data_IF_201337884826
#
_entry.id   IF_201337884826
#
_cell.length_a   1.000
_cell.length_b   1.000
_cell.length_c   1.000
_cell.angle_alpha   90.00
_cell.angle_beta   90.00
_cell.angle_gamma   90.00
#
_symmetry.space_group_name_H-M   'P 1'
#
loop_
_entity.id
_entity.type
_entity.pdbx_description
1 polymer ?
#
# COMPACT_ATOMS: atom_id res chain seq x y z
N UNK A 1 8.22 1.53 10.67
CA UNK A 1 7.49 1.80 10.22
C UNK A 1 6.54 0.33 9.42
N UNK A 2 5.54 0.14 8.97
CA UNK A 2 5.03 -1.00 8.12
C UNK A 2 4.49 -0.56 6.83
N UNK A 3 4.45 -1.49 5.71
CA UNK A 3 3.62 -0.96 4.55
C UNK A 3 3.56 -2.09 4.12
N UNK A 4 1.90 -2.38 3.17
CA UNK A 4 1.53 -3.73 2.69
C UNK A 4 0.28 -3.11 1.36
N UNK A 5 1.17 -3.94 0.47
CA UNK A 5 -0.27 -3.78 -0.85
C UNK A 5 -1.15 -5.61 -0.91
N UNK A 6 -2.15 -5.31 -0.35
CA UNK A 6 -3.72 -6.20 -0.45
C UNK A 6 -3.45 -6.51 -1.78
N UNK A 7 -3.61 -7.44 -2.16
CA UNK A 7 -3.90 -7.79 -3.53
C UNK A 7 -4.90 -9.17 -3.70
N UNK A 8 -6.19 -9.13 -4.43
CA UNK A 8 -6.93 -10.13 -4.77
C UNK A 8 -6.40 -10.86 -6.29
N UNK A 9 -5.83 -12.31 -6.16
CA UNK A 9 -5.12 -13.54 -7.01
C UNK A 9 -6.16 -13.24 -8.28
N UNK A 10 -7.32 -13.38 -7.55
CA UNK A 10 -8.90 -14.05 -7.96
C UNK A 10 -9.33 -12.69 -9.70
N UNK A 11 -9.51 -11.72 -8.89
CA UNK A 11 -9.77 -10.15 -9.60
C UNK A 11 -8.61 -9.57 -10.16
N UNK A 12 -7.70 -9.94 -9.67
CA UNK A 12 -6.36 -8.92 -10.18
C UNK A 12 -6.61 -8.16 -9.50
N UNK A 13 -6.60 -7.60 -8.54
CA UNK A 13 -7.05 -5.86 -7.75
C UNK A 13 -5.63 -5.98 -6.86
N UNK A 14 -5.91 -4.76 -6.33
CA UNK A 14 -5.04 -4.13 -5.05
C UNK A 14 -5.75 -2.96 -4.38
N UNK A 15 -5.12 -3.21 -2.97
CA UNK A 15 -6.20 -1.80 -2.68
C UNK A 15 -4.89 -0.83 -2.54
N UNK A 16 -4.89 -0.19 -2.20
CA UNK A 16 -4.57 1.48 -2.15
C UNK A 16 -5.22 2.53 -1.23
N UNK A 17 -4.11 3.38 -1.21
CA UNK A 17 -4.79 4.53 -0.34
C UNK A 17 -4.39 6.10 -0.60
N UNK A 18 -5.58 7.09 -0.53
CA UNK A 18 -4.45 8.56 -0.74
C UNK A 18 -5.13 9.24 0.28
N UNK A 19 -4.26 9.79 0.47
CA UNK A 19 -4.82 11.06 1.87
C UNK A 19 -3.81 12.46 1.40
N UNK A 20 -4.65 13.60 2.25
CA UNK A 20 -3.42 14.58 2.05
C UNK A 20 -2.48 14.74 3.20
N UNK A 21 -1.13 15.35 2.57
CA UNK A 21 0.01 15.17 2.99
C UNK A 21 0.90 16.33 2.90
N UNK A 22 0.60 17.04 4.33
CA UNK A 22 1.45 18.48 4.28
C UNK A 22 2.47 18.48 2.84
N UNK A 23 3.34 18.13 2.79
CA UNK A 23 4.44 18.32 2.01
C UNK A 23 4.53 18.25 0.77
N UNK A 24 3.56 17.53 0.68
CA UNK A 24 2.77 17.37 -1.08
C UNK A 24 1.70 18.45 -1.33
N UNK A 25 0.97 18.68 -0.46
CA UNK A 25 0.54 20.17 -0.26
C UNK A 25 0.79 21.14 -0.26
N UNK A 26 2.18 21.39 -0.12
CA UNK A 26 3.05 22.76 0.07
C UNK A 26 3.56 23.00 -1.74
N UNK A 27 3.91 21.59 -1.89
CA UNK A 27 4.08 21.37 -3.29
C UNK A 27 3.62 21.58 -4.74
N UNK A 28 1.92 22.03 -3.87
CA UNK A 28 1.04 22.07 -4.81
C UNK A 28 0.36 21.16 -5.68
N UNK A 29 1.07 20.34 -5.31
CA UNK A 29 0.24 18.64 -5.75
C UNK A 29 -1.09 18.47 -5.10
N UNK A 30 -1.82 17.25 -6.17
CA UNK A 30 -2.95 16.38 -5.72
C UNK A 30 -2.46 15.50 -4.38
N UNK A 31 -3.26 14.78 -3.89
CA UNK A 31 -3.07 14.21 -2.72
C UNK A 31 -2.43 12.69 -3.67
N UNK A 32 -1.80 11.88 -3.06
CA UNK A 32 -0.62 11.16 -3.92
C UNK A 32 -1.66 9.79 -3.82
N UNK A 33 -1.02 8.50 -4.93
CA UNK A 33 -1.57 7.50 -4.04
C UNK A 33 -0.65 6.34 -3.54
N UNK A 34 -0.90 5.68 -2.61
CA UNK A 34 0.35 5.28 -1.08
C UNK A 34 -0.31 3.85 -1.32
N UNK A 35 1.07 3.26 -0.94
CA UNK A 35 0.31 1.82 0.05
C UNK A 35 -0.22 2.00 1.03
N UNK A 36 -0.81 1.49 1.79
CA UNK A 36 -1.08 1.18 3.28
C UNK A 36 -0.18 1.01 4.08
N UNK A 37 0.11 2.05 5.06
CA UNK A 37 1.25 2.31 6.01
C UNK A 37 1.00 2.57 7.02
N UNK A 38 1.62 2.26 8.23
CA UNK A 38 1.45 2.81 9.67
C UNK A 38 2.83 2.88 10.66
N UNK A 39 2.81 3.48 11.57
CA UNK A 39 4.37 3.57 12.96
C UNK A 39 3.79 2.34 13.50
N UNK A 40 5.40 1.54 13.61
CA UNK A 40 5.21 0.62 14.08
C UNK A 40 5.28 0.80 15.96
N UNK A 41 4.16 0.21 16.40
CA UNK A 41 3.67 0.04 17.74
C UNK A 41 4.06 -1.17 18.63
N UNK A 42 4.01 -2.54 18.01
CA UNK A 42 3.68 -3.65 18.30
C UNK A 42 5.06 -4.50 17.49
N UNK A 43 3.95 -5.77 17.16
CA UNK A 43 4.85 -6.71 15.99
C UNK A 43 4.85 -6.46 15.22
N UNK A 44 5.59 -6.07 13.54
CA UNK A 44 5.57 -5.78 12.79
C UNK A 44 4.43 -6.24 11.92
N UNK A 45 3.90 -7.71 12.33
CA UNK A 45 2.87 -8.61 11.49
C UNK A 45 1.41 -8.10 12.07
N UNK A 46 1.28 -7.69 13.45
CA UNK A 46 0.37 -7.39 13.88
C UNK A 46 -0.12 -5.88 13.55
N UNK A 47 0.80 -4.80 13.41
CA UNK A 47 0.76 -3.71 13.02
C UNK A 47 -0.02 -3.48 11.70
N UNK A 48 0.81 -4.62 10.73
CA UNK A 48 0.36 -4.42 9.31
C UNK A 48 -1.01 -4.76 9.18
N UNK A 49 -1.64 -5.91 9.62
CA UNK A 49 -2.88 -6.24 10.16
C UNK A 49 -3.67 -5.42 10.53
N UNK A 50 -3.51 -4.46 11.97
CA UNK A 50 -4.18 -3.37 12.25
C UNK A 50 -4.18 -2.59 10.99
N UNK A 51 -3.30 -1.60 10.70
CA UNK A 51 -3.13 -0.50 9.78
C UNK A 51 -4.00 -0.99 8.20
N UNK A 52 -3.91 -2.39 7.99
CA UNK A 52 -5.05 -2.68 6.56
C UNK A 52 -6.69 -2.63 7.61
N UNK A 53 -6.66 -2.63 8.66
CA UNK A 53 -8.10 -2.91 8.49
C UNK A 53 -9.03 -1.30 8.89
N UNK A 54 -7.90 -0.51 9.65
CA UNK A 54 -8.32 0.60 9.99
C UNK A 54 -8.28 1.65 8.84
N UNK A 55 -7.23 1.48 8.01
CA UNK A 55 -6.79 2.51 7.08
C UNK A 55 -8.05 1.89 5.49
N UNK A 56 -7.94 0.86 5.20
CA UNK A 56 -8.66 0.37 4.31
C UNK A 56 -10.19 -0.70 4.41
N UNK A 57 -10.62 -1.26 5.54
CA UNK A 57 -11.21 -2.20 6.02
C UNK A 57 -11.28 -3.42 5.59
N UNK A 58 -10.18 -3.91 5.50
CA UNK A 58 -9.61 -5.03 4.93
C UNK A 58 -9.18 -6.66 5.88
N UNK A 59 -9.41 -7.46 5.91
CA UNK A 59 -8.76 -8.40 6.64
C UNK A 59 -7.46 -9.09 5.57
N UNK A 60 -6.39 -9.35 5.97
CA UNK A 60 -5.36 -9.81 5.25
C UNK A 60 -5.31 -11.47 5.48
N UNK A 61 -4.60 -12.03 5.08
CA UNK A 61 -4.12 -13.50 4.50
C UNK A 61 -2.87 -13.37 4.90
N UNK A 62 -2.37 -14.86 4.52
CA UNK A 62 -0.92 -14.74 4.65
C UNK A 62 -0.12 -13.78 4.48
N UNK A 63 0.68 -13.16 5.24
CA UNK A 63 1.38 -12.02 5.01
C UNK A 63 2.82 -12.57 4.45
N UNK A 64 2.97 -11.91 3.26
CA UNK A 64 4.81 -12.42 3.16
C UNK A 64 5.61 -11.02 3.11
N UNK A 65 6.37 -11.50 4.19
CA UNK A 65 7.21 -10.21 4.67
C UNK A 65 8.40 -10.35 3.08
N UNK A 66 8.58 -9.25 3.03
CA UNK A 66 9.70 -8.90 1.68
C UNK A 66 11.28 -8.46 2.12
N UNK A 67 10.90 -8.42 3.55
CA UNK A 67 12.31 -7.62 4.63
C UNK A 67 12.12 -6.04 4.95
N UNK A 68 13.27 -5.51 5.83
CA UNK A 68 13.04 -4.39 6.10
C UNK A 68 13.93 -3.25 5.57
N UNK A 69 13.95 -2.12 4.53
CA UNK A 69 14.40 -1.29 4.36
C UNK A 69 14.48 0.05 4.79
N UNK A 70 15.52 0.78 4.97
CA UNK A 70 15.51 2.45 5.55
C UNK A 70 14.99 2.91 4.29
N UNK A 71 14.11 4.13 4.67
CA UNK A 71 13.57 4.92 4.38
C UNK A 71 14.28 6.04 3.11
N UNK A 72 14.73 7.13 4.00
CA UNK A 72 15.79 8.18 3.98
C UNK A 72 17.06 8.21 4.97
N UNK A 73 18.00 7.27 4.38
CA UNK A 73 18.93 6.75 5.74
C UNK A 73 19.90 7.91 5.64
N UNK A 74 19.57 8.91 5.34
CA UNK A 74 20.56 10.25 4.77
C UNK A 74 20.01 11.50 5.89
N UNK A 75 18.34 11.43 6.46
CA UNK A 75 17.49 11.96 6.68
C UNK A 75 17.09 11.59 8.02
N UNK A 76 17.08 10.70 8.36
CA UNK A 76 15.64 9.66 9.18
C UNK A 76 16.12 8.37 9.32
N UNK A 77 16.19 7.97 10.66
CA UNK A 77 16.29 6.92 10.98
C UNK A 77 15.27 5.80 10.77
N UNK A 78 14.51 5.99 10.13
CA UNK A 78 12.96 5.13 9.96
C UNK A 78 13.46 3.87 9.17
N UNK A 79 13.04 2.54 9.23
CA UNK A 79 12.97 1.34 9.11
C UNK A 79 11.29 1.15 8.29
N UNK A 80 11.63 0.34 7.73
CA UNK A 80 10.21 0.17 7.18
C UNK A 80 10.27 -1.47 6.55
N UNK A 81 8.87 -2.23 7.73
CA UNK A 81 8.75 -3.53 7.00
C UNK A 81 7.72 -3.59 6.08
N UNK A 82 8.14 -4.02 4.41
CA UNK A 82 7.41 -4.56 3.30
C UNK A 82 6.67 -5.87 3.35
N UNK A 83 5.18 -5.92 3.16
CA UNK A 83 4.38 -7.02 3.14
C UNK A 83 3.46 -6.89 1.88
N UNK A 84 3.42 -8.71 0.95
CA UNK A 84 2.13 -8.84 0.68
C UNK A 84 1.55 -9.48 1.25
N UNK A 85 0.23 -9.61 1.01
CA UNK A 85 -1.13 -9.99 1.59
C UNK A 85 -2.03 -10.55 0.26
N UNK A 86 -2.60 -11.76 0.58
CA UNK A 86 -3.62 -11.83 -0.55
C UNK A 86 -4.74 -11.34 0.12
N UNK A 87 -6.25 -10.77 -0.25
CA UNK A 87 -7.36 -10.57 0.20
C UNK A 87 -8.67 -11.11 -0.97
N UNK A 88 -9.28 -11.41 -0.52
CA UNK A 88 -10.60 -11.87 -1.13
C UNK A 88 -11.93 -10.79 -1.19
N UNK A 89 -12.74 -10.56 -2.26
CA UNK A 89 -13.55 -9.86 -2.16
C UNK A 89 -14.61 -10.15 -0.75
N UNK A 90 -14.96 -10.91 0.24
CA UNK A 90 -15.11 -11.50 1.32
C UNK A 90 -14.71 -10.65 2.57
N UNK A 91 -13.35 -10.30 2.40
CA UNK A 91 -11.94 -10.15 3.54
C UNK A 91 -12.75 -8.02 3.17
N UNK A 92 -13.14 -7.74 2.96
CA UNK A 92 -13.20 -6.12 2.67
C UNK A 92 -15.14 -6.47 3.90
N UNK A 93 -14.60 -5.94 5.05
CA UNK A 93 -15.12 -6.06 5.96
C UNK A 93 -16.32 -4.68 7.15
N UNK A 94 -14.93 -3.24 6.17
CA UNK A 94 -15.66 -1.80 6.72
C UNK A 94 -15.27 -1.24 5.10
N UNK A 95 -15.70 0.19 5.82
CA UNK A 95 -15.20 1.40 4.60
C UNK A 95 -13.48 1.87 4.27
N UNK A 96 -12.83 1.32 5.60
CA UNK A 96 -11.57 2.17 5.92
C UNK A 96 -11.75 3.59 6.03
N UNK A 97 -11.12 4.59 5.70
CA UNK A 97 -10.95 6.37 5.75
C UNK A 97 -9.65 6.07 7.28
N UNK A 98 -9.38 5.46 7.72
CA UNK A 98 -8.59 6.08 8.69
C UNK A 98 -9.18 6.14 10.24
N UNK A 99 -8.71 6.47 11.23
CA UNK A 99 -9.07 6.97 12.32
C UNK A 99 -9.30 8.41 12.80
N UNK A 100 -10.78 8.74 13.12
CA UNK A 100 -11.12 9.67 13.18
C UNK A 100 -10.49 11.08 14.40
N UNK A 101 -10.11 9.91 15.54
CA UNK A 101 -9.13 10.45 16.76
C UNK A 101 -7.82 10.90 15.79
N UNK A 102 -7.44 10.40 14.92
CA UNK A 102 -5.90 10.75 14.40
C UNK A 102 -6.21 11.58 13.26
N UNK A 103 -6.85 12.16 12.98
CA UNK A 103 -7.52 13.43 12.19
C UNK A 103 -7.07 12.70 10.34
N UNK A 104 -7.12 11.83 10.59
CA UNK A 104 -7.28 10.73 9.25
C UNK A 104 -8.25 11.03 8.16
N UNK A 105 -7.86 11.62 7.02
CA UNK A 105 -8.76 11.77 6.12
C UNK A 105 -8.17 11.22 4.73
N UNK A 106 -9.01 9.92 4.76
CA UNK A 106 -8.10 8.54 4.02
C UNK A 106 -9.23 8.09 2.86
N UNK A 107 -9.04 8.24 1.66
CA UNK A 107 -9.66 7.73 0.63
C UNK A 107 -9.02 6.10 0.29
N UNK A 108 -9.93 5.00 -0.17
CA UNK A 108 -9.53 3.72 -0.25
C UNK A 108 -9.95 3.43 -1.65
N UNK A 109 -9.01 3.16 -2.60
CA UNK A 109 -9.09 2.71 -4.17
C UNK A 109 -8.81 1.37 -4.22
N UNK A 110 -9.62 0.35 -4.99
CA UNK A 110 -9.57 -0.68 -5.18
C UNK A 110 -9.37 -0.85 -6.72
N UNK A 111 -8.11 -0.90 -7.26
CA UNK A 111 -7.84 -0.87 -9.08
C UNK A 111 -7.23 -1.86 -9.49
N UNK A 112 -7.40 -2.42 -10.60
CA UNK A 112 -6.92 -3.43 -11.38
C UNK A 112 -5.70 -3.32 -11.26
N UNK A 113 -4.27 -4.46 -11.32
CA UNK A 113 -3.03 -4.54 -11.06
C UNK A 113 -2.58 -3.99 -12.49
N UNK A 114 -3.03 -4.35 -13.51
CA UNK A 114 -2.86 -3.73 -14.89
C UNK A 114 -3.02 -2.15 -14.95
N UNK A 115 -4.02 -1.70 -14.30
CA UNK A 115 -4.00 0.27 -14.33
C UNK A 115 -3.15 0.28 -13.39
N UNK A 116 -2.54 -0.02 -12.24
CA UNK A 116 -1.44 0.17 -11.39
C UNK A 116 -0.06 0.32 -11.91
N UNK A 117 0.13 -0.97 -12.44
CA UNK A 117 0.92 -1.12 -13.49
C UNK A 117 1.65 -0.23 -14.37
N UNK A 118 0.14 0.10 -15.14
CA UNK A 118 0.24 1.20 -16.24
C UNK A 118 0.50 2.48 -15.56
N UNK A 119 0.21 2.98 -14.27
CA UNK A 119 0.47 4.42 -13.64
C UNK A 119 2.03 4.44 -13.25
N UNK A 120 2.38 3.15 -12.88
CA UNK A 120 3.78 3.04 -12.64
C UNK A 120 4.72 3.27 -14.06
N UNK A 121 4.14 2.69 -14.91
CA UNK A 121 5.18 2.97 -16.27
C UNK A 121 5.19 4.55 -16.99
N UNK A 122 3.98 5.26 -16.41
CA UNK A 122 3.48 6.58 -17.16
C UNK A 122 3.89 7.67 -15.91
N UNK A 123 4.94 6.82 -14.80
CA UNK A 123 5.31 7.32 -13.72
C UNK A 123 4.64 8.05 -13.10
N UNK A 124 3.55 8.14 -12.73
CA UNK A 124 2.36 8.31 -12.00
C UNK A 124 2.28 7.85 -10.92
N UNK A 125 3.04 7.06 -10.44
CA UNK A 125 3.04 6.50 -8.56
C UNK A 125 4.30 7.33 -8.44
N UNK A 126 3.82 8.41 -7.39
CA UNK A 126 4.89 9.16 -6.64
C UNK A 126 5.44 8.35 -5.24
N UNK A 127 4.58 7.74 -4.47
CA UNK A 127 4.81 6.80 -3.30
C UNK A 127 5.88 5.86 -3.43
N UNK A 128 7.06 6.03 -3.02
CA UNK A 128 8.28 4.64 -2.85
C UNK A 128 7.79 3.85 -2.45
N UNK A 129 6.99 3.43 -1.49
CA UNK A 129 5.92 2.02 -0.44
C UNK A 129 5.26 1.51 -1.51
N UNK A 130 4.52 2.07 -2.61
CA UNK A 130 3.76 1.53 -3.53
C UNK A 130 4.64 0.82 -4.40
N UNK A 131 5.74 1.59 -5.30
CA UNK A 131 6.70 1.38 -6.12
C UNK A 131 6.67 0.25 -5.69
N UNK A 132 7.68 0.31 -4.68
CA UNK A 132 8.42 -1.29 -4.19
C UNK A 132 8.11 -2.54 -4.20
N UNK A 133 6.33 -2.73 -3.55
CA UNK A 133 5.44 -3.22 -3.54
C UNK A 133 4.71 -4.03 -4.69
N UNK A 134 4.37 -2.73 -5.80
CA UNK A 134 3.70 -3.15 -6.78
C UNK A 134 5.05 -4.12 -7.88
N UNK A 135 6.27 -3.74 -7.55
CA UNK A 135 7.51 -4.30 -8.25
C UNK A 135 7.62 -5.73 -7.82
N UNK A 136 7.50 -6.14 -6.50
CA UNK A 136 8.03 -7.52 -5.49
C UNK A 136 6.67 -8.22 -6.02
N UNK A 137 5.60 -7.46 -5.88
CA UNK A 137 4.17 -7.99 -6.72
C UNK A 137 4.39 -8.98 -7.90
N UNK A 138 4.90 -8.32 -8.97
CA UNK A 138 4.97 -8.50 -10.17
C UNK A 138 6.41 -9.45 -10.72
N UNK A 139 7.38 -9.08 -9.98
CA UNK A 139 8.59 -10.13 -9.67
C UNK A 139 7.93 -11.61 -9.17
N UNK A 140 6.97 -11.92 -8.06
CA UNK A 140 6.50 -12.78 -7.22
C UNK A 140 5.53 -14.00 -8.07
N UNK A 141 4.80 -12.81 -8.78
CA UNK A 141 3.48 -13.10 -9.41
C UNK A 141 3.40 -12.50 -10.66
N UNK A 142 3.88 -13.25 -11.78
CA UNK A 142 4.07 -11.82 -13.00
C UNK A 142 2.79 -12.79 -13.67
N UNK A 143 2.12 -13.64 -13.26
CA UNK A 143 0.50 -14.14 -14.24
C UNK A 143 -0.27 -12.85 -13.42
N UNK A 144 0.21 -12.45 -13.02
CA UNK A 144 -1.45 -11.59 -12.36
C UNK A 144 -1.30 -10.21 -13.06
N UNK A 145 -0.46 -9.71 -13.85
CA UNK A 145 -0.46 -8.95 -14.86
C UNK A 145 -0.67 -9.40 -16.15
N UNK A 146 -1.23 -8.86 -17.03
CA UNK A 146 -1.44 -8.88 -18.50
C UNK A 146 -0.49 -7.74 -19.25
N UNK A 147 -0.66 -6.91 -18.65
CA UNK A 147 0.39 -5.59 -19.91
C UNK A 147 2.11 -6.33 -19.42
N UNK A 148 2.83 -5.95 -20.76
CA UNK A 148 4.50 -6.07 -20.71
C UNK A 148 5.13 -4.83 -19.75
N UNK A 149 6.21 -5.84 -19.16
CA UNK A 149 7.27 -4.79 -18.73
C UNK A 149 8.22 -4.28 -19.95
N UNK A 150 7.72 -2.99 -19.88
CA UNK A 150 8.31 -1.90 -20.60
C UNK A 150 9.15 -1.04 -19.85
#
# INVERSE_FOLDING_TARGET
>A
AVAVLPYDPDRRVAITVSMPRTPVMLAGLPDMMEAIAGILEDDPADCTRREAMEEAGVRLGELVHLGQIWSIPSVVTEKIDYYLAPYSAQDRVAAGGGLVEEQENISVHELPLDTLWTMMARKEIADGKLAILLMALRLRQPALFSVPVD
#
